data_IF_178838581997
#
_entry.id   IF_178838581997
#
_cell.length_a   1.000
_cell.length_b   1.000
_cell.length_c   1.000
_cell.angle_alpha   90.00
_cell.angle_beta   90.00
_cell.angle_gamma   90.00
#
_symmetry.space_group_name_H-M   'P 1'
#
loop_
_entity.id
_entity.type
_entity.pdbx_description
1 polymer ?
#
# COMPACT_ATOMS: atom_id res chain seq x y z
N UNK A 1 13.09 6.42 8.90
CA UNK A 1 12.52 7.93 7.55
C UNK A 1 11.42 8.43 8.39
N UNK A 2 10.43 7.66 8.71
CA UNK A 2 9.19 8.46 9.40
C UNK A 2 9.28 9.69 10.43
N UNK A 3 9.88 9.00 11.64
CA UNK A 3 10.63 10.16 12.92
C UNK A 3 11.73 11.10 12.14
N UNK A 4 12.44 11.01 11.18
CA UNK A 4 13.29 11.93 10.80
C UNK A 4 12.65 12.74 10.20
N UNK A 5 11.64 12.39 8.95
CA UNK A 5 10.61 13.42 8.08
C UNK A 5 9.97 14.42 9.04
N UNK A 6 9.08 13.51 10.04
CA UNK A 6 8.40 14.66 11.49
C UNK A 6 9.19 16.00 11.74
N UNK A 7 10.49 15.39 12.46
CA UNK A 7 11.34 16.40 12.99
C UNK A 7 11.60 17.12 11.78
N UNK A 8 11.96 17.24 10.82
CA UNK A 8 12.70 17.81 9.65
C UNK A 8 11.16 18.81 9.41
N UNK A 9 9.51 18.57 9.37
CA UNK A 9 8.66 19.16 8.89
C UNK A 9 8.24 19.71 10.01
N UNK A 10 8.82 19.32 11.11
CA UNK A 10 8.15 20.29 12.65
C UNK A 10 6.81 19.33 12.94
N UNK A 11 6.26 18.29 12.58
CA UNK A 11 4.96 17.85 12.91
C UNK A 11 4.56 16.32 11.63
N UNK A 12 3.89 15.73 11.85
CA UNK A 12 3.17 14.59 11.30
C UNK A 12 2.51 15.32 10.18
N UNK A 13 2.36 14.90 9.03
CA UNK A 13 1.75 15.06 7.89
C UNK A 13 1.80 14.36 6.82
N UNK A 14 0.59 14.10 5.35
CA UNK A 14 0.49 13.16 4.50
C UNK A 14 2.31 13.27 3.96
N UNK A 15 2.63 14.56 3.73
CA UNK A 15 4.06 14.29 3.04
C UNK A 15 4.94 13.60 3.61
N UNK A 16 5.10 13.79 5.18
CA UNK A 16 6.07 13.24 6.20
C UNK A 16 5.61 11.70 5.66
N UNK A 17 4.83 10.97 5.68
CA UNK A 17 4.50 9.39 5.36
C UNK A 17 5.01 9.37 4.53
N UNK A 18 4.51 10.00 3.03
CA UNK A 18 4.99 9.91 1.46
C UNK A 18 6.46 9.98 1.66
N UNK A 19 7.58 10.63 1.84
CA UNK A 19 8.69 10.80 2.31
C UNK A 19 9.06 9.65 2.61
N UNK A 20 8.34 9.28 3.82
CA UNK A 20 8.84 8.25 4.69
C UNK A 20 8.93 6.52 3.65
N UNK A 21 7.88 6.68 2.88
CA UNK A 21 7.72 5.13 2.24
C UNK A 21 8.91 5.32 0.53
N UNK A 22 8.80 6.40 0.09
CA UNK A 22 9.56 6.93 -1.01
C UNK A 22 11.26 6.31 -0.39
N UNK A 23 11.39 7.05 0.44
CA UNK A 23 12.59 7.25 0.90
C UNK A 23 12.89 5.34 1.20
N UNK A 24 11.78 4.68 2.09
CA UNK A 24 12.37 3.28 2.17
C UNK A 24 11.93 2.29 1.08
N UNK A 25 11.88 3.14 0.06
CA UNK A 25 11.58 1.67 -1.33
C UNK A 25 12.85 2.55 -2.13
N UNK A 26 13.52 3.52 -2.45
CA UNK A 26 14.67 3.85 -2.69
C UNK A 26 15.89 3.06 -1.82
N UNK A 27 15.82 2.88 -0.96
CA UNK A 27 16.18 2.22 0.16
C UNK A 27 16.60 0.87 -0.22
N UNK A 28 15.50 -0.07 -0.28
CA UNK A 28 15.21 -0.77 -0.37
C UNK A 28 15.94 -1.49 -1.99
N UNK A 29 15.44 -0.62 -3.04
CA UNK A 29 15.67 -0.74 -4.73
C UNK A 29 17.17 -1.18 -4.51
N UNK A 30 17.48 0.00 -3.65
CA UNK A 30 19.56 0.38 -3.53
C UNK A 30 19.72 -1.18 -3.09
N UNK A 31 19.53 -2.10 -2.14
CA UNK A 31 19.92 -2.93 -1.71
C UNK A 31 19.43 -4.08 -2.50
N UNK A 32 18.58 -4.46 -3.48
CA UNK A 32 18.55 -5.76 -3.97
C UNK A 32 19.18 -5.09 -6.25
N UNK A 33 19.42 -4.38 -5.91
CA UNK A 33 20.11 -3.79 -6.92
C UNK A 33 21.88 -4.33 -6.48
N UNK A 34 22.34 -4.01 -5.22
CA UNK A 34 23.44 -4.59 -4.99
C UNK A 34 23.59 -6.42 -4.88
N UNK A 35 22.19 -7.04 -4.19
CA UNK A 35 22.48 -8.24 -4.56
C UNK A 35 21.85 -9.16 -5.38
N UNK A 36 21.37 -8.24 -6.67
CA UNK A 36 20.97 -9.24 -7.57
C UNK A 36 22.19 -10.33 -7.74
N UNK A 37 23.20 -9.72 -8.14
CA UNK A 37 24.04 -11.06 -9.33
C UNK A 37 24.48 -12.31 -8.29
N UNK A 38 24.57 -12.12 -6.45
CA UNK A 38 24.25 -12.98 -5.94
C UNK A 38 23.47 -13.78 -5.27
N UNK A 39 22.65 -12.92 -4.98
CA UNK A 39 20.93 -13.76 -4.63
C UNK A 39 19.85 -12.85 -5.39
N UNK A 40 19.70 -13.38 -6.18
CA UNK A 40 18.74 -12.83 -7.55
C UNK A 40 17.50 -13.53 -7.11
N UNK A 41 17.02 -14.52 -5.62
CA UNK A 41 15.90 -14.55 -5.32
C UNK A 41 15.29 -13.60 -3.90
N UNK A 42 16.05 -12.62 -3.80
CA UNK A 42 15.57 -11.36 -3.39
C UNK A 42 14.87 -10.47 -4.08
N UNK A 43 14.91 -10.34 -5.19
CA UNK A 43 14.69 -9.64 -5.90
C UNK A 43 13.12 -9.55 -6.86
N UNK A 44 12.37 -10.91 -6.17
CA UNK A 44 11.06 -11.06 -7.10
C UNK A 44 10.13 -11.52 -5.23
N UNK A 45 10.61 -10.20 -4.12
CA UNK A 45 10.03 -10.42 -2.88
C UNK A 45 9.33 -8.93 -3.03
N UNK A 46 7.85 -8.52 -2.70
CA UNK A 46 7.83 -6.94 -2.28
C UNK A 46 6.71 -7.29 -0.49
N UNK A 47 6.01 -6.42 -0.34
CA UNK A 47 5.21 -6.30 1.09
C UNK A 47 4.24 -5.36 0.53
N UNK A 48 3.22 -5.66 1.16
CA UNK A 48 1.94 -4.56 1.20
C UNK A 48 1.93 -3.46 2.28
N UNK A 49 1.95 -2.47 2.27
CA UNK A 49 2.74 -1.56 3.37
C UNK A 49 1.39 -0.60 3.57
N UNK A 50 1.04 -0.96 5.01
CA UNK A 50 -0.18 -0.05 5.74
C UNK A 50 0.19 0.59 6.88
N UNK A 51 0.04 2.19 7.35
CA UNK A 51 0.33 2.59 7.94
C UNK A 51 -0.57 3.70 8.55
N UNK A 52 -1.28 3.49 9.88
CA UNK A 52 -1.31 4.40 10.46
C UNK A 52 -0.69 5.33 11.89
N UNK A 53 -1.01 6.45 11.88
CA UNK A 53 -0.27 7.34 13.00
C UNK A 53 -1.23 8.24 13.39
N UNK A 54 -1.10 8.01 14.93
CA UNK A 54 -2.20 9.06 16.02
C UNK A 54 -1.16 9.96 16.43
N UNK A 55 -1.29 11.41 15.53
CA UNK A 55 -0.88 12.64 16.35
C UNK A 55 -1.65 13.77 16.54
N UNK A 56 -1.46 14.55 17.90
CA UNK A 56 -2.22 15.52 18.21
C UNK A 56 -3.79 15.25 17.95
N UNK A 57 -4.23 14.40 18.25
CA UNK A 57 -5.66 14.13 18.27
C UNK A 57 -6.57 13.42 16.61
N UNK A 58 -5.76 13.74 15.24
CA UNK A 58 -5.67 13.19 14.23
C UNK A 58 -4.60 11.87 14.00
N UNK A 59 -5.84 10.67 13.52
CA UNK A 59 -5.38 9.64 12.93
C UNK A 59 -5.05 9.83 11.14
N UNK A 60 -3.41 9.44 10.99
CA UNK A 60 -3.33 9.45 9.44
C UNK A 60 -3.06 7.97 9.14
N UNK A 61 -3.91 7.58 7.82
CA UNK A 61 -3.67 6.13 7.23
C UNK A 61 -3.14 6.39 5.60
N UNK A 62 -1.92 5.78 5.08
CA UNK A 62 -1.52 5.04 4.50
C UNK A 62 -1.53 4.19 3.95
N UNK A 63 -1.90 3.53 2.85
CA UNK A 63 -1.92 2.41 2.46
C UNK A 63 -1.82 1.71 1.07
N UNK A 64 -1.05 1.18 0.86
CA UNK A 64 -0.30 0.33 -0.87
C UNK A 64 0.06 -1.06 -0.87
N UNK A 65 -1.74 -1.80 -1.44
CA UNK A 65 -1.17 -3.15 -1.25
C UNK A 65 -2.80 -3.28 -0.92
N UNK A 66 -3.16 -4.73 -0.61
CA UNK A 66 -4.26 -5.25 -0.24
C UNK A 66 -4.49 -5.28 1.01
N UNK A 67 -3.53 -4.72 1.64
CA UNK A 67 -4.64 -4.44 3.35
C UNK A 67 -5.71 -3.70 3.77
N UNK A 68 -6.15 -3.69 4.73
CA UNK A 68 -7.11 -2.89 5.12
C UNK A 68 -7.12 -2.16 6.46
N UNK A 69 -7.45 -0.79 6.57
CA UNK A 69 -7.79 -0.17 8.00
C UNK A 69 -9.42 -0.05 8.07
N UNK A 70 -9.80 -0.76 8.89
CA UNK A 70 -11.38 -0.31 9.53
C UNK A 70 -10.95 0.06 11.20
N UNK A 71 -12.13 1.07 11.28
CA UNK A 71 -12.05 1.91 12.85
C UNK A 71 -13.54 1.67 12.91
N UNK A 72 -13.35 0.86 14.68
CA UNK A 72 -14.94 0.94 15.27
C UNK A 72 -15.17 2.15 15.66
N UNK A 73 -16.45 2.41 15.38
CA UNK A 73 -17.02 3.52 16.01
C UNK A 73 -17.97 3.22 16.95
N UNK A 74 -18.06 4.05 17.62
CA UNK A 74 -19.43 4.23 19.01
C UNK A 74 -20.27 4.94 18.85
N UNK A 75 -21.28 4.82 18.34
CA UNK A 75 -22.69 5.55 18.11
C UNK A 75 -23.50 5.56 19.35
N UNK A 76 -22.91 6.65 20.86
CA UNK A 76 -23.26 7.10 21.58
C UNK A 76 -24.76 6.94 21.76
N UNK A 77 -25.56 7.17 20.98
CA UNK A 77 -27.01 7.24 21.19
C UNK A 77 -27.72 5.72 20.90
N UNK A 78 -27.12 4.21 20.37
CA UNK A 78 -27.24 3.28 20.13
C UNK A 78 -26.74 1.87 21.35
N UNK A 79 -25.34 2.64 21.84
CA UNK A 79 -24.35 1.56 22.04
C UNK A 79 -24.00 0.91 21.43
N UNK A 80 -24.08 0.89 19.99
CA UNK A 80 -23.65 -0.05 18.62
C UNK A 80 -22.22 0.32 18.73
N UNK A 81 -21.37 -0.41 18.17
CA UNK A 81 -19.94 -0.25 17.52
C UNK A 81 -20.09 -0.67 16.19
N UNK A 82 -20.00 0.43 15.13
CA UNK A 82 -20.13 0.26 13.60
C UNK A 82 -18.85 -0.04 13.10
N UNK A 83 -18.00 -0.99 12.32
CA UNK A 83 -16.85 -0.78 11.45
C UNK A 83 -17.34 0.24 10.04
N UNK A 84 -15.82 1.21 9.95
CA UNK A 84 -15.67 2.15 9.49
C UNK A 84 -14.42 2.06 8.57
N UNK A 85 -14.56 1.50 7.30
CA UNK A 85 -13.13 1.48 6.46
C UNK A 85 -12.58 2.65 6.12
N UNK A 86 -11.24 2.62 6.70
CA UNK A 86 -10.38 4.14 6.35
C UNK A 86 -9.48 4.05 5.50
N UNK A 87 -9.19 2.71 4.75
CA UNK A 87 -8.58 2.66 3.24
C UNK A 87 -9.00 2.08 2.02
N UNK A 88 -8.35 2.69 0.95
CA UNK A 88 -8.70 1.67 -0.35
C UNK A 88 -8.25 0.56 -0.46
N UNK A 89 -8.23 -0.46 -0.59
CA UNK A 89 -7.34 -1.33 -1.25
C UNK A 89 -7.07 -1.07 -2.67
N UNK A 90 -5.89 -2.36 -3.04
CA UNK A 90 -5.10 -2.11 -4.50
C UNK A 90 -4.91 -3.44 -4.79
N UNK A 91 -6.08 -4.29 -5.36
CA UNK A 91 -6.35 -5.37 -5.53
C UNK A 91 -6.90 -5.65 -6.60
N UNK A 92 -6.57 -6.37 -7.87
CA UNK A 92 -7.05 -6.96 -9.40
C UNK A 92 -8.76 -7.43 -9.30
N UNK A 93 -9.48 -7.67 -7.70
CA UNK A 93 -10.22 -7.72 -8.06
C UNK A 93 -11.00 -6.74 -7.96
N UNK A 94 -10.76 -4.93 -7.77
CA UNK A 94 -11.36 -3.98 -8.19
C UNK A 94 -11.34 -3.95 -9.42
N UNK A 95 -12.30 -3.47 -9.90
CA UNK A 95 -12.52 -3.40 -11.40
C UNK A 95 -11.82 -1.83 -11.89
N UNK A 96 -11.77 -0.89 -11.20
CA UNK A 96 -11.20 0.68 -11.61
C UNK A 96 -9.74 0.23 -11.42
N UNK A 97 -8.67 -0.69 -10.46
CA UNK A 97 -7.58 -1.38 -10.17
C UNK A 97 -7.25 -2.01 -11.41
N UNK A 98 -8.30 -2.46 -12.25
CA UNK A 98 -7.71 -3.57 -13.68
C UNK A 98 -7.65 -2.60 -14.39
N UNK A 99 -8.98 -1.82 -14.77
CA UNK A 99 -8.60 -0.69 -15.93
C UNK A 99 -7.53 0.21 -15.83
N UNK A 100 -6.87 0.79 -14.68
CA UNK A 100 -5.90 1.41 -14.60
C UNK A 100 -4.64 0.80 -14.93
N UNK A 101 -4.95 -0.80 -14.50
CA UNK A 101 -3.51 -1.68 -14.78
C UNK A 101 -3.36 -1.62 -16.51
N UNK A 102 -4.49 -1.52 -17.30
CA UNK A 102 -4.65 -1.68 -18.51
C UNK A 102 -4.34 -0.41 -19.25
N UNK A 103 -5.01 0.31 -18.77
CA UNK A 103 -4.76 1.75 -19.10
C UNK A 103 -3.06 2.08 -19.00
N UNK A 104 -2.38 1.92 -18.34
CA UNK A 104 -1.19 1.85 -18.20
C UNK A 104 0.31 1.04 -19.21
N UNK A 105 -0.82 -0.40 -19.38
CA UNK A 105 0.44 -1.45 -19.97
C UNK A 105 -0.98 -1.33 -21.25
N UNK A 106 -0.76 -0.70 -22.35
CA UNK A 106 -1.69 -0.77 -23.58
C UNK A 106 -0.95 -2.05 -24.45
N UNK A 107 0.04 -2.44 -24.36
CA UNK A 107 0.90 -3.48 -25.05
C UNK A 107 0.93 -4.76 -24.52
N UNK A 108 0.37 -5.11 -23.27
CA UNK A 108 0.03 -6.01 -22.53
C UNK A 108 -1.77 -6.01 -22.57
N UNK A 109 -2.13 -6.97 -23.56
CA UNK A 109 -3.41 -7.23 -23.31
C UNK A 109 -4.10 -8.50 -22.24
N UNK A 110 -2.48 -9.35 -21.99
CA UNK A 110 -3.00 -9.62 -20.25
C UNK A 110 -2.27 -9.50 -19.02
N UNK A 111 -1.84 -7.94 -18.38
CA UNK A 111 -1.37 -7.52 -17.57
C UNK A 111 -2.05 -8.09 -16.22
N UNK A 112 -3.75 -8.03 -16.55
CA UNK A 112 -4.88 -8.65 -15.57
C UNK A 112 -5.01 -9.99 -16.03
N UNK A 113 -5.43 -11.18 -15.68
CA UNK A 113 -5.75 -12.18 -16.08
C UNK A 113 -6.47 -12.84 -14.56
N UNK A 114 -7.88 -13.78 -15.29
CA UNK A 114 -8.96 -14.53 -14.79
C UNK A 114 -8.43 -16.01 -14.43
N UNK A 115 -7.68 -16.13 -13.19
CA UNK A 115 -7.29 -17.71 -12.78
C UNK A 115 -8.45 -17.87 -11.50
N UNK A 116 -8.69 -19.16 -11.88
CA UNK A 116 -9.84 -20.22 -10.94
C UNK A 116 -11.18 -19.05 -10.30
N UNK A 117 -11.52 -18.28 -11.20
CA UNK A 117 -12.01 -17.44 -10.72
C UNK A 117 -11.96 -16.07 -9.60
N UNK A 118 -11.04 -15.69 -9.92
CA UNK A 118 -10.22 -14.94 -9.23
C UNK A 118 -9.38 -14.07 -10.34
N UNK A 119 -9.86 -12.73 -9.97
CA UNK A 119 -8.20 -11.12 -10.91
C UNK A 119 -7.27 -11.35 -10.22
N UNK A 120 -5.99 -11.60 -11.08
CA UNK A 120 -4.63 -11.34 -10.91
C UNK A 120 -3.84 -10.75 -11.72
N UNK A 121 -2.83 -10.34 -11.48
CA UNK A 121 -2.11 -9.42 -11.94
C UNK A 121 -0.78 -10.25 -12.57
N UNK A 122 -0.85 -10.57 -14.19
CA UNK A 122 0.09 -11.22 -14.47
C UNK A 122 1.46 -10.96 -14.00
N UNK A 123 2.30 -12.73 -13.73
CA UNK A 123 3.28 -12.78 -13.15
C UNK A 123 3.47 -12.55 -11.68
N UNK A 124 2.33 -12.06 -10.69
CA UNK A 124 2.13 -12.07 -9.52
C UNK A 124 2.02 -13.53 -9.02
N UNK A 125 2.26 -14.27 -8.36
CA UNK A 125 2.13 -15.08 -7.64
C UNK A 125 1.69 -14.97 -6.05
N UNK A 126 0.22 -14.82 -5.97
CA UNK A 126 -0.39 -14.46 -4.60
C UNK A 126 -0.71 -15.72 -4.12
#
# INVERSE_FOLDING_TARGET
HLQRFASEQSGMSADVIRKAFLATEEGFLSVITKAWPTKPQTVVVGSCYLVGVVCSGILYVSNLGDSRVVMGKLVKATGEVIAVQLSTEYNACIENIRQELQSLHPDDSHIVVLKHGVWRVKGIIQ
#
